data_IF_070389281440
#
_entry.id   IF_070389281440
#
_cell.length_a   1.000
_cell.length_b   1.000
_cell.length_c   1.000
_cell.angle_alpha   90.00
_cell.angle_beta   90.00
_cell.angle_gamma   90.00
#
_symmetry.space_group_name_H-M   'P 1'
#
loop_
_entity.id
_entity.type
_entity.pdbx_description
1 polymer ?
#
# COMPACT_ATOMS: atom_id res chain seq x y z
N UNK A 1 -10.78 0.99 -9.48
CA UNK A 1 -9.92 2.00 -9.06
C UNK A 1 -8.72 1.00 -8.03
N UNK A 2 -8.27 1.30 -8.33
CA UNK A 2 -5.95 0.60 -8.01
C UNK A 2 -6.00 1.42 -6.87
N UNK A 3 -4.83 2.79 -7.03
CA UNK A 3 -4.96 3.66 -6.34
C UNK A 3 -5.35 4.72 -6.75
N UNK A 4 -4.83 5.90 -5.90
CA UNK A 4 -5.74 7.65 -6.09
C UNK A 4 -4.82 8.61 -5.79
N UNK A 5 -3.83 8.70 -6.63
CA UNK A 5 -2.28 10.37 -6.26
C UNK A 5 -3.12 11.68 -6.09
N UNK A 6 -3.13 12.46 -4.80
CA UNK A 6 -3.42 13.56 -4.79
C UNK A 6 -2.21 14.57 -4.43
N UNK A 7 -2.16 15.50 -5.46
CA UNK A 7 -0.73 16.22 -5.73
C UNK A 7 -1.19 17.61 -4.76
N UNK A 8 -2.41 17.57 -4.42
CA UNK A 8 -2.55 18.87 -3.09
C UNK A 8 -2.42 18.57 -1.93
N UNK A 9 -2.93 17.82 -1.78
CA UNK A 9 -2.61 17.23 -0.03
C UNK A 9 -1.40 16.04 -0.36
N UNK A 10 -0.30 16.17 -0.81
CA UNK A 10 0.10 15.33 -1.19
C UNK A 10 0.37 13.80 -1.06
N UNK A 11 -0.44 12.95 -1.00
CA UNK A 11 -1.12 11.69 -0.68
C UNK A 11 -0.91 10.69 -1.80
N UNK A 12 -1.29 9.72 -1.22
CA UNK A 12 -1.59 8.11 -2.41
C UNK A 12 -2.01 7.41 -1.16
N UNK A 13 -3.02 6.67 -2.07
CA UNK A 13 -4.13 5.94 -1.42
C UNK A 13 -4.63 4.70 -2.40
N UNK A 14 -4.17 3.40 -2.00
CA UNK A 14 -3.90 2.18 -2.65
C UNK A 14 -5.31 1.61 -2.05
N UNK A 15 -5.95 1.51 -2.91
CA UNK A 15 -7.38 1.09 -2.46
C UNK A 15 -7.35 -0.67 -2.70
N UNK A 16 -7.02 -1.14 -3.11
CA UNK A 16 -6.66 -2.81 -2.90
C UNK A 16 -6.35 -3.42 -1.24
N UNK A 17 -5.87 -2.59 -0.59
CA UNK A 17 -5.32 -3.07 0.85
C UNK A 17 -5.66 -1.84 2.11
N UNK A 18 -6.83 -0.26 1.05
CA UNK A 18 -7.06 0.79 2.05
C UNK A 18 -5.58 1.73 2.63
N UNK A 19 -4.47 1.26 1.67
CA UNK A 19 -3.39 1.94 2.56
C UNK A 19 -3.23 3.15 1.93
N UNK A 20 -2.30 4.17 2.78
CA UNK A 20 -2.71 5.77 2.62
C UNK A 20 -1.29 6.74 2.82
N UNK A 21 -0.50 7.01 2.52
CA UNK A 21 0.54 7.25 2.81
C UNK A 21 0.50 8.98 2.24
N UNK A 22 0.92 9.49 2.80
CA UNK A 22 1.33 10.82 2.59
C UNK A 22 2.62 11.50 2.08
N UNK A 23 3.58 10.28 1.84
CA UNK A 23 4.50 10.71 1.12
C UNK A 23 4.78 10.87 -0.34
N UNK A 24 3.86 11.42 -1.02
CA UNK A 24 4.09 11.38 -2.58
C UNK A 24 5.31 11.74 -3.48
N UNK A 25 6.06 12.29 -2.61
CA UNK A 25 7.03 13.22 -3.52
C UNK A 25 7.88 11.33 -3.41
N UNK A 26 8.59 11.22 -2.63
CA UNK A 26 9.14 9.57 -1.70
C UNK A 26 7.99 8.65 -3.32
N UNK A 27 7.33 8.14 -2.93
CA UNK A 27 6.62 7.12 -4.03
C UNK A 27 6.35 7.54 -5.38
N UNK A 28 6.66 9.10 -5.69
CA UNK A 28 6.77 8.86 -7.15
C UNK A 28 8.13 9.30 -7.80
N UNK A 29 9.36 9.44 -6.49
CA UNK A 29 11.03 9.18 -7.14
C UNK A 29 11.14 7.53 -7.23
N UNK A 30 10.26 6.95 -6.45
CA UNK A 30 10.31 5.30 -6.55
C UNK A 30 10.63 4.45 -5.61
N UNK A 31 10.25 5.13 -4.29
CA UNK A 31 10.22 4.59 -2.87
C UNK A 31 9.05 3.72 -3.00
N UNK A 32 8.54 2.88 -3.41
CA UNK A 32 7.61 1.92 -3.32
C UNK A 32 7.29 0.70 -2.54
N UNK A 33 8.38 0.54 -1.42
CA UNK A 33 9.00 -0.98 -0.73
C UNK A 33 7.60 -0.94 0.22
N UNK A 34 6.53 0.28 1.18
CA UNK A 34 6.00 0.28 1.87
C UNK A 34 4.88 -0.52 1.21
N UNK A 35 4.43 0.18 0.15
CA UNK A 35 3.44 -0.39 -0.85
C UNK A 35 3.57 -1.98 -1.21
N UNK A 36 4.35 -2.48 -1.74
CA UNK A 36 5.25 -4.06 -1.98
C UNK A 36 4.60 -4.56 -0.89
N UNK A 37 5.34 -4.39 0.55
CA UNK A 37 5.35 -5.16 0.93
C UNK A 37 4.28 -5.36 1.88
N UNK A 38 3.22 -4.01 2.24
CA UNK A 38 1.80 -4.31 2.60
C UNK A 38 0.78 -5.05 1.68
N UNK A 39 1.21 -4.75 0.32
CA UNK A 39 0.43 -5.81 -0.75
C UNK A 39 0.73 -7.38 -0.07
N UNK A 40 1.73 -7.81 -0.31
CA UNK A 40 2.42 -9.00 -0.16
C UNK A 40 1.94 -9.56 1.19
N UNK A 41 2.12 -8.88 2.19
CA UNK A 41 1.36 -9.18 3.61
C UNK A 41 0.22 -9.03 3.25
N UNK A 42 -0.88 -8.82 2.59
CA UNK A 42 -2.31 -8.51 2.38
C UNK A 42 -2.44 -9.66 1.71
N UNK A 43 -1.98 -9.97 0.74
CA UNK A 43 -2.05 -11.24 -0.45
C UNK A 43 -1.42 -12.20 0.44
N UNK A 44 -0.70 -12.96 1.38
CA UNK A 44 -0.73 -13.87 1.95
C UNK A 44 -1.76 -13.91 3.25
N UNK A 45 -2.82 -14.86 2.70
CA UNK A 45 -3.89 -14.64 4.10
C UNK A 45 -2.71 -15.12 5.43
N UNK A 46 -3.48 -14.56 6.04
CA UNK A 46 -2.89 -15.56 7.52
C UNK A 46 -3.33 -16.94 7.63
N UNK A 47 -2.66 -17.77 6.57
CA UNK A 47 -2.74 -18.86 6.76
C UNK A 47 -1.33 -19.51 7.84
N UNK A 48 -1.67 -19.15 8.83
CA UNK A 48 -0.99 -19.18 10.11
C UNK A 48 -1.37 -19.24 11.66
N UNK A 49 -3.04 -19.29 10.96
CA UNK A 49 -4.02 -20.32 11.96
C UNK A 49 -4.47 -21.40 11.15
N UNK A 50 -3.42 -22.44 11.04
CA UNK A 50 -3.50 -23.69 12.05
C UNK A 50 -5.03 -23.88 12.04
N UNK A 51 -5.30 -25.34 11.27
CA UNK A 51 -4.92 -26.32 11.55
C UNK A 51 -4.48 -26.88 12.79
N UNK A 52 -4.42 -26.49 13.90
CA UNK A 52 -4.30 -27.76 15.04
C UNK A 52 -5.71 -27.61 15.73
#
# INVERSE_FOLDING_TARGET
KIRTYNFHESRVTDHRIGLTSYRLGEVLDGDLDDFIDALTASLRPSDAAATA
#
